data_IF_682934972491
#
_entry.id   IF_682934972491
#
_cell.length_a   1.000
_cell.length_b   1.000
_cell.length_c   1.000
_cell.angle_alpha   90.00
_cell.angle_beta   90.00
_cell.angle_gamma   90.00
#
_symmetry.space_group_name_H-M   'P 1'
#
loop_
_entity.id
_entity.type
_entity.pdbx_description
1 polymer ?
#
# COMPACT_ATOMS: atom_id res chain seq x y z
N UNK A 1 -12.50 -14.09 -14.04
CA UNK A 1 -10.78 -13.28 -13.28
C UNK A 1 -10.87 -11.83 -13.36
N UNK A 2 -10.39 -11.20 -12.61
CA UNK A 2 -10.47 -9.90 -12.61
C UNK A 2 -9.07 -9.50 -13.02
N UNK A 3 -9.30 -8.89 -14.21
CA UNK A 3 -8.18 -7.67 -14.29
C UNK A 3 -7.82 -6.65 -13.71
N UNK A 4 -6.42 -6.37 -13.09
CA UNK A 4 -5.91 -4.98 -12.25
C UNK A 4 -4.96 -4.40 -12.89
N UNK A 5 -5.03 -3.32 -13.10
CA UNK A 5 -3.89 -1.93 -13.06
C UNK A 5 -3.86 -1.24 -11.72
N UNK A 6 -2.15 -0.92 -12.01
CA UNK A 6 -1.81 -0.01 -11.01
C UNK A 6 -2.18 1.25 -11.78
N UNK A 7 -2.58 2.17 -11.38
CA UNK A 7 -3.35 3.39 -11.75
C UNK A 7 -2.39 4.65 -12.48
N UNK A 8 -1.07 4.69 -11.53
CA UNK A 8 0.00 5.47 -11.56
C UNK A 8 0.99 5.16 -13.05
N UNK A 9 0.66 3.93 -13.20
CA UNK A 9 0.87 3.51 -15.45
C UNK A 9 0.52 3.95 -16.01
N UNK A 10 -0.84 5.07 -16.03
CA UNK A 10 -1.79 5.38 -16.74
C UNK A 10 -0.89 6.46 -16.60
N UNK A 11 -0.15 6.89 -15.71
CA UNK A 11 0.32 8.61 -15.56
C UNK A 11 -0.54 9.26 -14.46
N UNK A 12 -0.88 10.29 -13.94
CA UNK A 12 -1.48 11.22 -13.44
C UNK A 12 -2.90 11.75 -14.04
N UNK A 13 -3.98 11.43 -13.94
CA UNK A 13 -5.31 11.68 -14.88
C UNK A 13 -5.98 12.39 -13.69
N UNK A 14 -6.99 13.31 -14.11
CA UNK A 14 -8.28 14.35 -13.19
C UNK A 14 -9.01 13.11 -12.94
N UNK A 15 -9.55 13.38 -11.60
CA UNK A 15 -10.51 12.70 -11.00
C UNK A 15 -11.51 11.87 -11.65
N UNK A 16 -11.98 12.27 -12.54
CA UNK A 16 -13.30 12.22 -13.16
C UNK A 16 -13.30 11.48 -14.44
N UNK A 17 -11.89 11.03 -14.76
CA UNK A 17 -11.79 10.87 -16.06
C UNK A 17 -11.00 9.47 -15.66
N UNK A 18 -10.38 9.10 -15.30
CA UNK A 18 -9.15 7.69 -14.51
C UNK A 18 -10.32 6.41 -14.52
N UNK A 19 -11.42 6.81 -13.81
CA UNK A 19 -12.27 5.22 -14.05
C UNK A 19 -12.34 4.90 -15.47
N UNK A 20 -13.19 6.25 -16.22
CA UNK A 20 -13.63 6.30 -17.25
C UNK A 20 -12.21 5.04 -18.33
N UNK A 21 -11.13 6.00 -18.32
CA UNK A 21 -9.75 5.59 -19.10
C UNK A 21 -9.55 3.88 -18.95
N UNK A 22 -9.38 3.46 -17.42
CA UNK A 22 -9.47 2.27 -16.95
C UNK A 22 -10.54 1.05 -17.59
N UNK A 23 -11.76 1.72 -17.77
CA UNK A 23 -12.96 1.10 -18.43
C UNK A 23 -13.07 0.44 -19.44
N UNK A 24 -12.80 1.82 -20.58
CA UNK A 24 -12.08 1.59 -22.22
C UNK A 24 -10.84 0.39 -22.13
N UNK A 25 -10.08 0.31 -21.20
CA UNK A 25 -8.73 -0.75 -21.55
C UNK A 25 -9.34 -2.05 -20.91
N UNK A 26 -10.46 -2.11 -20.82
CA UNK A 26 -11.57 -3.47 -19.92
C UNK A 26 -10.50 -3.96 -18.83
N UNK A 27 -9.96 -3.24 -17.81
CA UNK A 27 -9.84 -3.12 -16.95
C UNK A 27 -10.78 -3.27 -15.63
N UNK A 28 -11.17 -4.51 -14.62
CA UNK A 28 -11.78 -4.46 -14.19
C UNK A 28 -11.58 -4.43 -12.68
N UNK A 29 -10.48 -4.16 -12.01
CA UNK A 29 -10.02 -3.71 -10.69
C UNK A 29 -8.25 -2.65 -10.80
N UNK A 30 -8.42 -1.45 -9.45
CA UNK A 30 -7.37 -0.92 -9.58
C UNK A 30 -6.35 -1.14 -7.98
N UNK A 31 -4.99 -1.08 -8.78
CA UNK A 31 -4.56 -0.30 -7.37
C UNK A 31 -4.31 1.23 -7.60
N UNK A 32 -4.62 1.49 -6.71
CA UNK A 32 -5.01 3.13 -6.58
C UNK A 32 -3.69 4.04 -5.37
N UNK A 33 -3.16 4.52 -6.06
CA UNK A 33 -2.00 5.53 -5.19
C UNK A 33 -2.50 6.83 -5.73
N UNK A 34 -2.90 7.82 -4.79
CA UNK A 34 -3.72 9.19 -4.38
C UNK A 34 -2.82 9.62 -5.11
N UNK A 35 -1.20 10.71 -5.01
CA UNK A 35 -0.77 11.49 -5.26
C UNK A 35 0.01 11.02 -6.30
N UNK A 36 -0.02 9.53 -6.81
CA UNK A 36 0.26 9.08 -8.23
C UNK A 36 -0.31 9.17 -9.61
N UNK A 37 -1.70 8.74 -9.15
CA UNK A 37 -3.03 8.10 -10.23
C UNK A 37 -3.81 10.19 -10.40
N UNK A 38 -3.72 10.65 -9.38
CA UNK A 38 -4.49 12.36 -10.00
C UNK A 38 -3.94 13.55 -9.93
N UNK A 39 -4.18 14.26 -10.70
CA UNK A 39 -3.85 15.55 -11.61
C UNK A 39 -4.01 16.81 -9.61
N UNK A 40 -5.40 16.29 -9.30
CA UNK A 40 -5.36 17.14 -7.85
C UNK A 40 -4.77 16.84 -6.90
N UNK A 41 -4.25 15.99 -7.05
CA UNK A 41 -3.43 15.40 -5.78
C UNK A 41 -1.91 15.68 -5.53
N UNK A 42 -1.37 16.06 -4.85
CA UNK A 42 0.10 16.30 -4.81
C UNK A 42 0.49 15.56 -3.84
N UNK A 43 0.07 15.41 -2.56
CA UNK A 43 0.25 15.05 -1.20
C UNK A 43 -0.81 14.66 -0.57
N UNK A 44 -0.58 13.34 0.45
CA UNK A 44 -1.51 12.89 1.13
C UNK A 44 -2.47 14.03 1.88
N UNK A 45 -1.83 15.03 2.24
CA UNK A 45 -2.27 16.01 3.05
C UNK A 45 -3.20 17.05 2.18
N UNK A 46 -3.25 16.98 1.25
CA UNK A 46 -3.93 17.35 0.36
C UNK A 46 -5.76 16.85 0.40
N UNK A 47 -5.52 15.69 0.40
CA UNK A 47 -6.61 14.36 0.62
C UNK A 47 -7.67 14.68 1.43
N UNK A 48 -8.68 15.20 1.35
CA UNK A 48 -10.02 15.50 2.10
C UNK A 48 -11.51 14.52 2.38
N UNK A 49 -12.28 14.44 2.94
CA UNK A 49 -13.31 13.47 2.70
C UNK A 49 -14.11 13.40 1.44
N UNK A 50 -14.33 15.10 0.96
CA UNK A 50 -15.12 15.36 -0.59
C UNK A 50 -14.03 14.44 -1.55
N UNK A 51 -12.93 14.91 -1.79
CA UNK A 51 -12.28 14.03 -2.77
C UNK A 51 -11.99 12.72 -2.68
N UNK A 52 -12.41 11.49 -1.52
CA UNK A 52 -12.39 10.82 -1.42
C UNK A 52 -13.60 10.19 -2.10
N UNK A 53 -14.93 10.81 -1.11
CA UNK A 53 -16.44 10.46 -2.37
C UNK A 53 -16.31 10.62 -3.78
N UNK A 54 -15.64 11.83 -4.12
CA UNK A 54 -15.42 12.11 -5.71
C UNK A 54 -14.83 10.84 -6.40
N UNK A 55 -13.87 10.16 -5.97
CA UNK A 55 -13.33 9.32 -6.60
C UNK A 55 -13.82 7.76 -5.97
N UNK A 56 -14.53 7.35 -5.21
CA UNK A 56 -15.39 6.44 -4.90
C UNK A 56 -16.72 6.67 -5.71
N UNK A 57 -17.31 7.41 -6.23
CA UNK A 57 -18.44 7.64 -6.96
C UNK A 57 -17.95 7.67 -8.50
N UNK A 58 -16.98 7.82 -8.52
CA UNK A 58 -16.43 7.96 -10.24
C UNK A 58 -15.97 5.85 -10.23
N UNK A 59 -15.45 5.73 -9.09
CA UNK A 59 -15.11 4.22 -9.86
C UNK A 59 -16.44 3.35 -9.36
N UNK A 60 -17.04 3.74 -8.54
CA UNK A 60 -18.43 3.25 -8.93
C UNK A 60 -19.25 3.14 -10.36
N UNK A 61 -19.42 4.18 -10.72
CA UNK A 61 -20.15 4.80 -11.76
C UNK A 61 -19.34 4.15 -13.05
N UNK A 62 -18.44 3.66 -13.19
CA UNK A 62 -17.44 2.95 -13.74
C UNK A 62 -17.40 1.39 -13.64
N UNK A 63 -18.16 1.25 -12.91
CA UNK A 63 -17.61 -0.35 -12.32
C UNK A 63 -16.32 -0.95 -12.36
N UNK A 64 -15.30 0.05 -12.14
CA UNK A 64 -14.23 -0.61 -11.47
C UNK A 64 -13.89 -0.63 -10.07
N UNK A 65 -13.25 -1.63 -9.52
CA UNK A 65 -13.16 -1.80 -8.06
C UNK A 65 -12.02 -1.70 -7.79
N UNK A 66 -11.49 -0.40 -6.67
CA UNK A 66 -10.57 -0.38 -5.97
C UNK A 66 -10.03 -1.73 -5.13
N UNK A 67 -9.35 -2.24 -5.68
CA UNK A 67 -9.02 -3.39 -4.55
C UNK A 67 -7.57 -3.22 -3.98
N UNK A 68 -6.77 -2.60 -4.14
CA UNK A 68 -5.80 -2.03 -3.56
C UNK A 68 -5.62 -0.33 -3.33
N UNK A 69 -5.27 0.01 -2.35
CA UNK A 69 -4.90 1.52 -1.74
C UNK A 69 -3.69 1.87 -1.18
N UNK A 70 -3.00 1.78 -2.63
CA UNK A 70 -1.45 1.73 -2.30
C UNK A 70 -0.88 3.12 -1.26
N UNK A 71 -0.68 2.84 -0.39
CA UNK A 71 0.42 3.49 0.81
C UNK A 71 1.74 3.49 1.08
N UNK A 72 2.47 3.94 0.11
CA UNK A 72 3.78 3.21 0.22
C UNK A 72 4.45 4.50 1.41
N UNK A 73 5.18 4.03 2.13
CA UNK A 73 5.81 4.46 3.43
C UNK A 73 6.97 3.74 4.07
N UNK A 74 7.89 4.80 4.45
CA UNK A 74 8.48 4.38 5.47
C UNK A 74 8.73 3.78 6.71
N UNK A 75 8.12 2.81 6.39
CA UNK A 75 7.24 2.39 8.09
C UNK A 75 8.79 2.06 8.84
N UNK A 76 9.73 1.24 8.05
CA UNK A 76 11.13 1.10 8.67
C UNK A 76 12.23 2.06 9.48
N UNK A 77 12.03 3.14 8.76
CA UNK A 77 12.98 4.29 8.78
C UNK A 77 13.37 4.57 10.18
N UNK A 78 14.69 4.82 10.67
CA UNK A 78 15.14 4.51 11.89
C UNK A 78 15.00 6.16 12.53
N UNK A 79 14.80 6.83 11.87
CA UNK A 79 14.31 8.49 11.86
C UNK A 79 12.81 8.58 12.84
N UNK A 80 12.98 9.06 14.19
CA UNK A 80 11.41 8.96 14.36
C UNK A 80 10.09 9.86 14.13
N UNK A 81 10.85 10.95 13.58
CA UNK A 81 9.93 12.09 12.48
C UNK A 81 9.48 11.37 11.70
N UNK A 82 10.62 11.11 10.52
CA UNK A 82 9.85 10.22 9.38
C UNK A 82 9.10 8.94 9.64
N UNK A 83 9.57 8.21 10.17
CA UNK A 83 8.44 6.91 10.41
C UNK A 83 6.91 7.38 11.22
N UNK A 84 7.26 8.33 11.94
CA UNK A 84 6.25 9.22 12.94
C UNK A 84 5.10 9.48 11.65
N UNK A 85 5.59 9.82 10.79
CA UNK A 85 4.73 10.85 9.75
C UNK A 85 4.27 9.60 8.82
N UNK A 86 4.84 8.62 8.61
CA UNK A 86 4.73 7.16 7.29
C UNK A 86 3.69 6.70 8.45
N UNK A 87 3.49 6.50 9.55
CA UNK A 87 2.98 5.83 10.50
C UNK A 87 1.26 6.45 10.01
N UNK A 88 1.37 7.76 10.53
CA UNK A 88 0.31 9.09 10.34
C UNK A 88 -0.36 9.10 9.41
N UNK A 89 0.60 9.19 8.10
CA UNK A 89 0.10 9.10 6.61
C UNK A 89 -0.78 7.47 6.18
N UNK A 90 -0.33 6.51 6.66
CA UNK A 90 -1.02 5.00 6.31
C UNK A 90 -2.53 5.12 7.51
N UNK A 91 -2.37 5.57 8.72
CA UNK A 91 -3.66 5.84 8.88
C UNK A 91 -4.60 6.89 8.33
N UNK A 92 -4.37 7.82 8.11
CA UNK A 92 -5.04 8.63 7.52
C UNK A 92 -5.49 7.23 5.84
N UNK A 93 -4.95 6.58 5.37
CA UNK A 93 -5.13 6.24 3.97
C UNK A 93 -6.09 4.83 4.75
N UNK A 94 -5.95 4.64 6.23
CA UNK A 94 -6.93 3.41 6.81
C UNK A 94 -8.37 4.05 7.17
N UNK A 95 -8.17 5.09 7.42
CA UNK A 95 -9.38 5.85 7.61
C UNK A 95 -10.08 6.27 6.16
N UNK A 96 -9.65 6.85 5.52
CA UNK A 96 -10.22 6.93 4.24
C UNK A 96 -10.99 5.99 3.60
N UNK A 97 -10.22 4.73 3.26
CA UNK A 97 -11.07 3.57 2.97
C UNK A 97 -12.12 3.10 3.65
N UNK A 98 -12.47 3.12 4.78
CA UNK A 98 -13.96 3.08 5.33
C UNK A 98 -15.12 4.22 4.13
N UNK A 99 -14.53 4.87 3.54
CA UNK A 99 -15.74 5.44 2.51
C UNK A 99 -14.85 5.30 0.71
N UNK A 100 -13.84 4.60 0.87
CA UNK A 100 -13.54 4.69 -0.69
C UNK A 100 -13.62 3.21 -0.94
N UNK A 101 -14.02 2.40 0.02
CA UNK A 101 -14.13 1.06 -0.46
C UNK A 101 -13.52 -0.22 -1.00
N UNK A 102 -11.92 0.19 -0.73
CA UNK A 102 -11.11 -0.16 -1.08
C UNK A 102 -10.68 -1.67 -0.41
N UNK A 103 -10.62 -2.97 -1.30
CA UNK A 103 -10.63 -4.05 -0.41
C UNK A 103 -9.34 -4.15 0.13
N UNK A 104 -8.26 -3.70 0.22
CA UNK A 104 -7.30 -3.41 1.24
C UNK A 104 -6.52 -2.35 1.67
N UNK A 105 -5.69 -1.72 2.05
CA UNK A 105 -4.70 -0.41 2.20
C UNK A 105 -3.35 -1.16 2.24
N UNK A 106 -2.11 -1.09 1.35
CA UNK A 106 -1.25 -1.44 1.45
C UNK A 106 -0.04 -0.44 0.87
N UNK A 107 1.39 -1.08 1.95
CA UNK A 107 2.68 -0.65 1.99
C UNK A 107 3.44 -1.38 1.50
N UNK A 108 4.75 -1.05 0.96
CA UNK A 108 6.02 -1.73 0.88
C UNK A 108 6.39 -1.40 2.52
N UNK A 109 7.95 -1.97 2.85
CA UNK A 109 8.67 -0.88 4.46
C UNK A 109 9.44 -0.35 4.23
N UNK A 110 10.36 -0.19 3.25
CA UNK A 110 11.40 1.13 3.02
C UNK A 110 11.17 1.69 1.26
N UNK A 111 11.79 2.93 1.32
CA UNK A 111 11.91 3.46 0.37
C UNK A 111 13.37 2.99 -0.41
N UNK A 112 14.56 3.18 0.36
CA UNK A 112 15.89 2.58 0.09
C UNK A 112 15.97 1.28 -0.11
N UNK A 113 17.00 0.98 -1.13
CA UNK A 113 17.34 -0.37 -1.27
C UNK A 113 18.34 -0.11 -0.14
N UNK A 114 18.22 -1.19 0.62
CA UNK A 114 18.51 -1.45 1.99
C UNK A 114 19.91 -2.60 2.01
N UNK A 115 20.94 -2.65 2.37
CA UNK A 115 22.18 -3.90 2.37
C UNK A 115 21.62 -4.49 3.67
N UNK A 116 22.50 -6.03 3.90
CA UNK A 116 22.07 -6.65 5.24
C UNK A 116 21.66 -6.08 6.46
N UNK A 117 22.90 -5.41 6.30
CA UNK A 117 23.18 -4.67 8.08
C UNK A 117 22.38 -3.84 8.39
N UNK A 118 21.75 -2.63 7.28
CA UNK A 118 20.51 -1.73 6.97
C UNK A 118 19.14 -2.40 7.87
N UNK A 119 19.15 -3.44 6.90
CA UNK A 119 17.86 -4.10 7.20
C UNK A 119 17.31 -4.57 8.49
N UNK A 120 18.62 -5.08 9.28
CA UNK A 120 18.61 -5.39 10.71
C UNK A 120 18.51 -4.29 11.17
N UNK A 121 19.03 -3.23 11.62
CA UNK A 121 18.63 -2.26 11.96
C UNK A 121 17.23 -1.75 11.85
N UNK A 122 16.66 -1.73 10.69
CA UNK A 122 15.75 -0.99 10.74
C UNK A 122 14.48 -2.03 11.00
N UNK A 123 14.74 -3.84 10.58
CA UNK A 123 13.36 -4.26 11.17
C UNK A 123 12.36 -4.31 12.18
N UNK A 124 13.32 -3.91 14.11
CA UNK A 124 12.65 -3.55 15.09
C UNK A 124 11.84 -2.20 14.80
N UNK A 125 12.12 -1.24 14.22
CA UNK A 125 11.37 -0.23 13.54
C UNK A 125 10.33 -0.35 12.80
N UNK A 126 10.38 -1.22 12.03
CA UNK A 126 9.17 -1.88 11.42
C UNK A 126 8.15 -2.21 11.60
N UNK A 127 8.62 -3.28 12.73
CA UNK A 127 7.77 -4.06 13.41
C UNK A 127 6.74 -3.43 14.15
N UNK A 128 7.24 -2.42 15.28
CA UNK A 128 6.89 -1.72 15.89
C UNK A 128 5.79 -0.50 15.39
N UNK A 129 5.91 0.17 13.44
CA UNK A 129 5.01 0.90 12.88
C UNK A 129 4.07 -0.50 12.49
N UNK A 130 4.05 -1.33 12.02
CA UNK A 130 3.05 -2.32 11.79
C UNK A 130 2.44 -3.09 12.76
N UNK A 131 2.85 -3.22 13.95
CA UNK A 131 1.84 -2.92 15.36
C UNK A 131 0.95 -1.91 14.97
N UNK A 132 1.47 -0.77 15.34
CA UNK A 132 0.72 0.07 15.69
C UNK A 132 -0.57 0.54 14.31
N UNK A 133 0.03 0.03 13.28
CA UNK A 133 -1.08 0.08 11.93
C UNK A 133 -2.01 -0.83 12.31
N UNK A 134 -1.64 -2.26 12.42
CA UNK A 134 -2.67 -3.44 12.89
C UNK A 134 -3.43 -3.06 14.12
N UNK A 135 -3.04 -2.30 14.89
CA UNK A 135 -4.23 -1.66 16.14
C UNK A 135 -5.21 -0.90 15.49
N UNK A 136 -4.48 0.06 14.58
CA UNK A 136 -5.42 0.54 13.73
C UNK A 136 -6.18 0.49 12.84
N UNK A 137 -6.10 -0.54 12.08
CA UNK A 137 -7.03 -1.46 10.96
C UNK A 137 -7.77 -2.26 12.00
N UNK A 138 -7.21 -3.22 13.17
CA UNK A 138 -8.33 -3.55 13.90
C UNK A 138 -9.63 -2.78 14.47
N UNK A 139 -9.09 -1.53 15.12
CA UNK A 139 -10.08 -0.58 15.67
C UNK A 139 -10.82 -0.28 14.44
N UNK A 140 -10.56 0.29 13.34
CA UNK A 140 -11.33 1.43 12.07
C UNK A 140 -12.47 -0.53 11.56
N UNK A 141 -11.77 -1.78 11.46
CA UNK A 141 -12.85 -2.73 10.60
C UNK A 141 -12.06 -2.70 9.11
N UNK A 142 -11.01 -2.32 9.01
CA UNK A 142 -10.44 -2.61 7.20
C UNK A 142 -8.98 -3.26 7.88
N UNK A 143 -9.28 -3.93 6.76
CA UNK A 143 -7.63 -4.61 6.07
C UNK A 143 -6.62 -3.82 5.55
N UNK A 144 -5.63 -4.52 6.05
CA UNK A 144 -3.85 -4.00 6.11
C UNK A 144 -3.54 -4.72 4.78
N UNK A 145 -2.50 -4.71 3.92
CA UNK A 145 -1.18 -5.72 3.44
C UNK A 145 -0.10 -5.02 3.54
N UNK A 146 0.96 -5.69 3.84
CA UNK A 146 2.44 -5.26 3.91
C UNK A 146 2.61 -6.45 2.22
N UNK A 147 3.62 -5.97 1.87
CA UNK A 147 4.62 -6.61 0.52
C UNK A 147 5.93 -6.81 0.73
N UNK A 148 6.37 -7.83 0.74
CA UNK A 148 7.84 -8.51 1.02
C UNK A 148 8.41 -7.97 -0.55
N UNK A 149 9.51 -7.56 0.18
CA UNK A 149 10.30 -6.86 -1.24
C UNK A 149 12.39 -6.78 -0.85
N UNK A 150 13.04 -7.94 -1.79
CA UNK A 150 14.30 -8.07 -0.89
C UNK A 150 15.03 -7.18 -0.46
N UNK A 151 14.70 -5.66 -1.30
CA UNK A 151 16.17 -4.42 -0.63
C UNK A 151 14.99 -3.80 0.97
N UNK A 152 13.98 -4.50 1.32
CA UNK A 152 13.55 -3.82 2.93
C UNK A 152 13.95 -4.92 3.77
N UNK A 153 13.09 -4.19 5.08
CA UNK A 153 13.32 -5.27 6.23
C UNK A 153 12.30 -6.02 5.75
N UNK A 154 11.68 -5.94 5.25
CA UNK A 154 10.31 -7.28 5.06
C UNK A 154 10.88 -7.94 3.62
N UNK A 155 11.62 -8.59 3.74
CA UNK A 155 12.12 -9.28 2.41
C UNK A 155 12.39 -10.28 1.85
N UNK A 156 11.65 -11.23 2.76
CA UNK A 156 11.16 -12.33 2.06
C UNK A 156 9.98 -13.39 2.78
N UNK A 157 9.46 -14.26 2.42
CA UNK A 157 8.55 -15.08 2.86
C UNK A 157 8.91 -15.47 4.70
N UNK A 158 9.72 -15.80 5.48
CA UNK A 158 10.29 -16.03 6.27
C UNK A 158 10.42 -15.20 7.18
N UNK A 159 10.68 -13.87 6.94
CA UNK A 159 10.76 -12.27 7.53
C UNK A 159 9.14 -12.02 7.36
N UNK A 160 8.43 -11.99 6.44
CA UNK A 160 6.85 -12.24 6.45
C UNK A 160 6.16 -13.27 7.67
N UNK A 161 6.34 -14.64 7.46
CA UNK A 161 6.02 -15.31 8.33
C UNK A 161 6.24 -14.74 9.66
N UNK A 162 7.48 -14.49 10.09
CA UNK A 162 7.82 -13.94 11.53
C UNK A 162 6.49 -12.38 12.02
N UNK A 163 6.53 -11.58 10.80
CA UNK A 163 5.60 -10.84 11.24
C UNK A 163 4.11 -11.22 11.46
N UNK A 164 3.78 -11.96 10.47
CA UNK A 164 2.27 -12.24 10.92
C UNK A 164 1.95 -13.51 12.02
N UNK A 165 2.89 -14.25 12.22
CA UNK A 165 2.75 -14.39 14.02
C UNK A 165 2.77 -13.78 14.74
N UNK A 166 4.01 -12.44 15.00
CA UNK A 166 3.82 -11.84 15.82
C UNK A 166 2.43 -10.86 16.16
N UNK A 167 2.03 -10.62 14.58
CA UNK A 167 1.40 -9.69 14.98
C UNK A 167 -0.73 -10.57 15.18
N UNK A 168 -0.61 -11.26 14.55
CA UNK A 168 -1.64 -12.35 14.88
C UNK A 168 -2.88 -11.83 14.99
N UNK A 169 -2.66 -11.47 13.57
CA UNK A 169 -4.35 -9.98 12.92
C UNK A 169 -4.81 -10.37 12.14
N UNK A 170 -6.32 -11.00 11.86
CA UNK A 170 -7.09 -11.43 10.77
C UNK A 170 -6.56 -9.74 9.82
N UNK A 171 -6.93 -8.65 10.25
CA UNK A 171 -6.57 -7.45 9.46
C UNK A 171 -5.28 -7.47 9.02
N UNK A 172 -4.77 -7.99 9.18
CA UNK A 172 -3.16 -8.32 7.97
C UNK A 172 -3.02 -9.25 6.88
N UNK A 173 -2.77 -8.67 5.77
CA UNK A 173 -2.76 -9.38 4.69
C UNK A 173 -1.10 -9.00 4.26
N UNK A 174 -1.34 -9.79 3.17
CA UNK A 174 0.06 -9.89 2.14
C UNK A 174 -0.32 -9.84 0.97
N UNK A 175 0.52 -8.84 0.45
CA UNK A 175 0.60 -8.68 -1.07
C UNK A 175 1.84 -9.29 -1.71
N UNK A 176 1.55 -9.99 -2.38
CA UNK A 176 2.40 -10.97 -3.05
C UNK A 176 2.82 -10.56 -4.23
N UNK A 177 3.96 -10.37 -4.65
CA UNK A 177 4.53 -9.70 -5.55
C UNK A 177 5.55 -10.76 -6.26
N UNK A 178 5.83 -11.55 -7.11
CA UNK A 178 6.66 -12.81 -7.76
C UNK A 178 7.66 -11.74 -8.25
N UNK A 179 8.00 -10.84 -8.48
CA UNK A 179 9.08 -10.01 -8.99
C UNK A 179 10.04 -9.74 -8.07
N UNK A 180 8.99 -9.23 -7.33
CA UNK A 180 9.90 -9.05 -5.53
C UNK A 180 10.72 -10.04 -5.04
N UNK A 181 10.11 -11.27 -5.49
CA UNK A 181 10.98 -12.54 -4.82
C UNK A 181 12.10 -12.79 -5.88
N UNK A 182 11.55 -12.43 -7.12
CA UNK A 182 13.19 -13.12 -7.91
C UNK A 182 14.02 -12.11 -8.00
N UNK A 183 13.90 -11.23 -8.01
CA UNK A 183 15.20 -9.68 -7.53
C UNK A 183 15.96 -10.92 -6.48
N UNK A 184 15.62 -11.37 -5.46
CA UNK A 184 16.26 -11.87 -4.60
C UNK A 184 18.00 -12.94 -5.28
N UNK A 185 19.13 -12.61 -4.45
CA UNK A 185 20.36 -12.87 -5.57
C UNK A 185 20.63 -14.53 -5.50
N UNK A 186 19.73 -15.01 -5.01
CA UNK A 186 20.09 -16.31 -4.06
C UNK A 186 19.31 -17.35 -5.09
N UNK A 187 17.72 -16.76 -5.71
CA UNK A 187 17.41 -17.21 -7.07
C UNK A 187 18.27 -17.22 -7.94
N UNK A 188 18.23 -18.46 -8.17
CA UNK A 188 19.45 -18.69 -9.53
C UNK A 188 18.39 -18.40 -10.58
N UNK A 189 18.86 -17.40 -11.27
CA UNK A 189 18.39 -17.17 -13.04
C UNK A 189 18.68 -18.15 -14.09
N UNK A 190 18.96 -19.21 -13.89
CA UNK A 190 18.93 -20.60 -14.68
C UNK A 190 17.97 -20.58 -15.42
#
# INVERSE_FOLDING_TARGET
MLVAARTHDYGKQPIDSLAGLLKSEGIDAAQLVLPKGFTEIGSYDEVTPEIIERIRANFEKEGIKIHILGCYMDLGNPDDDVRKQAVDTFKKCLAFNKTLGASIVGSETAYPRLNDEEKKIWHPYMMDSIARLVEEAERLDVDMAVEPVYWHPLKDLETAAMVFEKMNSSHLKMIFDPANVLEHPEIDQD
#
